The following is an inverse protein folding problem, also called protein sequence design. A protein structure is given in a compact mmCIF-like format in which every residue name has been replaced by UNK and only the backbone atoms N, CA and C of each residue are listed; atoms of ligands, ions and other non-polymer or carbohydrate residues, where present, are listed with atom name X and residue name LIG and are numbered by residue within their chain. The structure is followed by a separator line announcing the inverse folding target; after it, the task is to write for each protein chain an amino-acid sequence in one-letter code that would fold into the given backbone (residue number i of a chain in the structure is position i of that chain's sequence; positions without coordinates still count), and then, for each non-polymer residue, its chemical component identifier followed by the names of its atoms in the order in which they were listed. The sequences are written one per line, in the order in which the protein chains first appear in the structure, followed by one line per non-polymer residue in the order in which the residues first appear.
data_IF_318668798570
#
_entry.id   IF_318668798570
#
_cell.length_a   1.000
_cell.length_b   1.000
_cell.length_c   1.000
_cell.angle_alpha   90.00
_cell.angle_beta   90.00
_cell.angle_gamma   90.00
#
_symmetry.space_group_name_H-M   'P 1'
#
loop_
_entity.id
_entity.type
_entity.pdbx_description
1 polymer ?
#
# COMPACT_ATOMS: atom_id res chain seq x y z
N UNK A 1 -11.58 23.83 -19.06
CA UNK A 1 -13.24 23.34 -18.04
C UNK A 1 -12.12 22.47 -16.85
N UNK A 2 -11.46 21.06 -17.50
CA UNK A 2 -10.96 20.20 -16.60
C UNK A 2 -9.67 20.79 -15.70
N UNK A 3 -9.16 21.69 -16.10
CA UNK A 3 -8.13 23.02 -15.20
C UNK A 3 -9.04 23.64 -14.30
N UNK A 4 -9.82 24.02 -14.55
CA UNK A 4 -10.37 24.66 -13.47
C UNK A 4 -10.97 23.76 -12.56
N UNK A 5 -11.68 22.70 -13.11
CA UNK A 5 -12.25 21.44 -12.12
C UNK A 5 -11.04 21.36 -11.15
N UNK A 6 -9.83 20.73 -11.72
CA UNK A 6 -8.55 20.38 -10.97
C UNK A 6 -8.59 21.77 -10.19
N UNK A 7 -8.11 22.87 -11.12
CA UNK A 7 -7.44 23.94 -9.72
C UNK A 7 -9.23 24.76 -8.44
N UNK A 8 -10.06 24.15 -8.32
CA UNK A 8 -11.41 24.02 -7.57
C UNK A 8 -10.81 22.82 -6.62
N UNK A 9 -10.72 21.75 -7.21
CA UNK A 9 -10.37 20.80 -6.17
C UNK A 9 -8.95 20.60 -5.26
N UNK A 10 -7.83 21.37 -6.02
CA UNK A 10 -6.81 21.50 -5.03
C UNK A 10 -7.08 22.75 -3.90
N UNK A 11 -7.89 24.14 -4.12
CA UNK A 11 -8.39 24.68 -3.48
C UNK A 11 -9.89 24.70 -2.22
N UNK A 12 -9.77 22.92 -2.45
CA UNK A 12 -10.95 22.90 -1.33
C UNK A 12 -10.40 23.31 0.20
N UNK A 13 -11.26 24.30 0.83
CA UNK A 13 -10.83 24.12 2.07
C UNK A 13 -10.83 23.05 3.27
N UNK A 14 -9.97 22.84 4.03
CA UNK A 14 -10.05 22.45 5.48
C UNK A 14 -11.08 23.06 6.34
N UNK A 15 -12.38 22.78 5.48
CA UNK A 15 -13.58 23.08 6.43
C UNK A 15 -14.36 22.02 6.16
N UNK A 16 -15.55 22.10 7.29
CA UNK A 16 -16.75 20.53 7.29
C UNK A 16 -16.98 20.20 5.69
N UNK A 17 -17.35 21.13 5.13
CA UNK A 17 -17.17 20.60 3.37
C UNK A 17 -16.21 20.07 2.60
N UNK A 18 -14.63 20.58 3.21
CA UNK A 18 -13.96 19.53 2.25
C UNK A 18 -13.68 18.80 2.92
N UNK A 19 -13.93 17.98 4.05
CA UNK A 19 -13.91 16.91 4.52
C UNK A 19 -14.52 15.64 4.38
N UNK A 20 -16.28 16.27 4.09
CA UNK A 20 -17.47 15.69 3.84
C UNK A 20 -17.15 14.89 2.15
N UNK A 21 -16.75 16.28 0.99
CA UNK A 21 -16.51 15.83 0.00
C UNK A 21 -14.69 14.79 0.07
N UNK A 22 -13.70 15.15 0.45
CA UNK A 22 -12.59 14.12 0.68
C UNK A 22 -13.25 12.49 1.23
N UNK A 23 -14.60 12.64 2.11
CA UNK A 23 -14.47 11.14 2.58
C UNK A 23 -15.70 10.37 1.36
N UNK A 24 -16.53 11.35 0.77
CA UNK A 24 -17.20 11.02 -0.11
C UNK A 24 -16.08 10.25 -1.54
N UNK A 25 -15.40 11.16 -1.75
CA UNK A 25 -14.26 10.90 -2.81
C UNK A 25 -13.69 9.69 -2.03
N UNK A 26 -13.15 9.29 -0.92
CA UNK A 26 -12.32 8.15 -0.50
C UNK A 26 -13.19 7.18 -0.99
N UNK A 27 -14.38 7.25 -0.37
CA UNK A 27 -15.66 5.94 -0.76
C UNK A 27 -15.72 5.54 -2.03
N UNK A 28 -16.00 6.88 -2.91
CA UNK A 28 -15.61 5.98 -3.84
C UNK A 28 -14.93 5.58 -4.60
N UNK A 29 -13.40 5.49 -4.61
CA UNK A 29 -11.93 5.18 -4.88
C UNK A 29 -12.22 4.04 -3.96
N UNK A 30 -12.19 3.81 -2.94
CA UNK A 30 -12.34 2.59 -2.29
C UNK A 30 -13.56 1.33 -2.57
N UNK A 31 -14.49 1.81 -3.35
CA UNK A 31 -15.59 0.89 -4.20
C UNK A 31 -14.90 0.62 -5.51
N UNK A 32 -14.39 1.65 -5.84
CA UNK A 32 -13.77 1.28 -7.36
C UNK A 32 -12.97 0.47 -7.52
N UNK A 33 -11.69 0.35 -6.12
CA UNK A 33 -10.70 -0.38 -6.21
C UNK A 33 -10.76 -2.03 -5.52
N UNK A 34 -11.82 -1.88 -4.37
CA UNK A 34 -12.10 -2.97 -3.84
C UNK A 34 -13.00 -3.72 -4.85
N UNK A 35 -14.01 -3.55 -5.92
CA UNK A 35 -14.55 -4.41 -7.08
C UNK A 35 -13.72 -4.48 -8.16
N UNK A 36 -12.14 -4.50 -8.21
CA UNK A 36 -11.83 -4.91 -9.47
C UNK A 36 -11.78 -5.80 -9.41
N UNK A 37 -12.14 -6.93 -10.65
CA UNK A 37 -11.97 -7.77 -11.26
C UNK A 37 -11.20 -8.30 -12.72
N UNK A 38 -10.80 -9.26 -12.71
CA UNK A 38 -9.83 -9.46 -13.65
C UNK A 38 -8.98 -8.45 -14.22
N UNK A 39 -8.53 -6.93 -13.65
CA UNK A 39 -7.38 -6.48 -13.94
C UNK A 39 -6.31 -6.46 -13.57
N UNK A 40 -5.16 -5.85 -14.76
CA UNK A 40 -3.95 -5.86 -14.30
C UNK A 40 -3.29 -7.15 -14.20
N UNK A 41 -1.61 -7.56 -14.67
CA UNK A 41 -1.40 -8.67 -14.72
C UNK A 41 -0.92 -9.63 -13.80
N UNK A 42 -1.18 -9.08 -12.77
CA UNK A 42 -0.73 -9.94 -11.34
C UNK A 42 -2.26 -10.86 -10.72
N UNK A 43 -3.11 -10.17 -11.66
CA UNK A 43 -4.62 -10.64 -11.47
C UNK A 43 -4.42 -12.33 -11.02
N UNK A 44 -3.98 -12.83 -11.81
CA UNK A 44 -4.35 -14.76 -11.23
C UNK A 44 -2.94 -15.13 -10.51
N UNK A 45 -1.75 -14.51 -10.61
CA UNK A 45 -0.99 -14.77 -9.23
C UNK A 45 -1.75 -14.62 -7.78
N UNK A 46 -2.06 -13.75 -7.87
CA UNK A 46 -3.31 -13.01 -6.65
C UNK A 46 -4.64 -14.21 -6.31
N UNK A 47 -4.98 -14.77 -7.16
CA UNK A 47 -5.95 -15.43 -7.63
C UNK A 47 -4.96 -17.10 -6.80
N UNK A 48 -4.30 -17.47 -7.55
CA UNK A 48 -3.32 -18.33 -7.43
C UNK A 48 -3.00 -18.37 -5.50
N UNK A 49 -2.51 -17.34 -4.92
CA UNK A 49 -2.08 -16.87 -3.98
C UNK A 49 -3.59 -17.45 -2.83
N UNK A 50 -4.23 -16.94 -3.25
CA UNK A 50 -5.92 -17.04 -2.31
C UNK A 50 -6.25 -18.48 -2.72
N UNK A 51 -6.44 -19.37 -3.50
CA UNK A 51 -6.96 -20.61 -3.53
C UNK A 51 -5.73 -21.58 -3.22
N UNK A 52 -4.45 -21.18 -2.64
CA UNK A 52 -3.39 -21.95 -2.08
C UNK A 52 -3.70 -22.04 -0.50
N UNK A 53 -4.41 -20.75 0.31
CA UNK A 53 -5.23 -20.76 1.57
C UNK A 53 -6.49 -21.19 1.45
N UNK A 54 -6.81 -22.13 0.95
CA UNK A 54 -8.55 -22.83 0.29
C UNK A 54 -8.11 -24.17 1.26
N UNK A 55 -6.76 -24.89 0.99
CA UNK A 55 -6.48 -26.34 1.66
C UNK A 55 -5.66 -26.60 2.62
N UNK A 56 -4.54 -24.94 2.55
CA UNK A 56 -3.61 -25.91 3.70
C UNK A 56 -3.55 -25.38 4.96
N UNK A 57 -2.61 -25.39 6.30
CA UNK A 57 -2.93 -25.18 7.09
C UNK A 57 -2.31 -23.26 7.13
N UNK A 58 -2.44 -22.18 7.64
CA UNK A 58 -1.92 -20.87 7.50
C UNK A 58 -0.97 -21.04 7.61
N UNK A 59 0.12 -21.17 8.57
CA UNK A 59 1.01 -21.05 8.95
C UNK A 59 2.23 -22.31 7.54
N UNK A 60 1.94 -22.38 6.85
CA UNK A 60 2.16 -23.65 5.79
C UNK A 60 2.84 -22.68 4.51
N UNK A 61 1.28 -22.12 4.34
CA UNK A 61 1.20 -20.81 3.15
C UNK A 61 1.65 -19.47 3.64
N UNK A 62 1.64 -18.94 4.68
CA UNK A 62 2.35 -17.31 5.72
C UNK A 62 3.69 -17.82 4.72
N UNK A 63 4.30 -18.99 5.12
CA UNK A 63 5.74 -18.74 5.20
C UNK A 63 6.58 -18.31 3.07
N UNK A 64 5.29 -18.78 2.55
CA UNK A 64 5.69 -18.29 1.41
C UNK A 64 5.23 -17.06 1.09
N UNK A 65 4.33 -16.63 1.19
CA UNK A 65 3.47 -15.19 1.33
C UNK A 65 3.64 -14.34 2.23
N UNK A 66 3.53 -13.19 2.31
CA UNK A 66 3.20 -11.98 3.34
C UNK A 66 2.35 -11.98 4.40
N UNK A 67 2.53 -12.40 5.81
CA UNK A 67 1.67 -12.87 6.77
C UNK A 67 0.04 -12.21 6.43
N UNK A 68 0.56 -10.61 6.70
CA UNK A 68 -1.02 -10.29 7.03
C UNK A 68 -1.97 -10.00 5.68
N UNK A 69 -1.38 -9.93 4.34
CA UNK A 69 -1.96 -10.67 2.91
C UNK A 69 -2.63 -12.18 3.06
N UNK A 70 -1.63 -12.95 3.74
CA UNK A 70 -2.44 -14.37 4.06
C UNK A 70 -3.39 -14.34 4.81
N UNK A 71 -2.56 -13.74 6.11
CA UNK A 71 -4.13 -13.63 7.00
C UNK A 71 -5.60 -13.74 6.91
N UNK A 72 -5.56 -12.16 5.43
CA UNK A 72 -7.08 -11.97 5.20
C UNK A 72 -7.24 -13.33 4.01
N UNK A 73 -6.52 -13.52 3.18
CA UNK A 73 -7.23 -14.82 2.17
C UNK A 73 -7.44 -16.06 2.92
N UNK A 74 -7.29 -16.50 4.14
CA UNK A 74 -7.39 -17.50 4.54
C UNK A 74 -8.56 -17.71 5.39
N UNK A 75 -8.82 -15.78 6.08
CA UNK A 75 -10.00 -15.33 6.88
C UNK A 75 -10.91 -15.51 5.78
N UNK A 76 -11.09 -15.00 4.14
CA UNK A 76 -11.93 -15.03 3.36
C UNK A 76 -12.51 -16.60 3.00
N UNK A 77 -11.53 -17.52 2.73
CA UNK A 77 -12.00 -18.90 2.81
C UNK A 77 -12.67 -19.23 4.03
N UNK A 78 -12.51 -18.82 5.23
CA UNK A 78 -13.55 -19.49 6.25
C UNK A 78 -14.53 -18.49 6.59
N UNK A 79 -14.66 -17.22 6.08
CA UNK A 79 -16.08 -17.03 6.05
C UNK A 79 -16.63 -17.42 4.72
N UNK A 80 -16.33 -18.05 3.68
CA UNK A 80 -16.79 -18.20 2.19
C UNK A 80 -17.05 -17.41 1.30
N UNK A 81 -16.16 -16.32 1.73
CA UNK A 81 -15.93 -14.90 0.60
C UNK A 81 -15.02 -15.43 -0.35
N UNK A 82 -15.38 -14.24 -1.44
CA UNK A 82 -14.47 -14.56 -2.38
C UNK A 82 -13.14 -13.63 -2.35
N UNK A 83 -11.66 -13.33 -3.24
CA UNK A 83 -10.73 -12.30 -3.66
C UNK A 83 -11.29 -11.51 -3.37
N UNK A 84 -12.11 -11.04 -4.18
CA UNK A 84 -12.85 -9.27 -3.73
C UNK A 84 -12.73 -9.39 -2.33
N UNK A 85 -13.28 -10.07 -1.55
CA UNK A 85 -13.00 -9.52 0.60
C UNK A 85 -11.74 -8.74 0.53
N UNK A 86 -10.67 -9.84 0.23
CA UNK A 86 -9.14 -9.40 0.27
C UNK A 86 -8.89 -7.92 -0.40
N UNK A 87 -9.53 -7.73 -1.73
CA UNK A 87 -9.35 -6.57 -2.46
C UNK A 87 -10.10 -5.43 -1.60
N UNK A 88 -11.17 -5.59 -0.98
CA UNK A 88 -11.67 -4.74 -0.49
C UNK A 88 -10.77 -4.12 0.87
N UNK A 89 -10.30 -5.47 1.74
CA UNK A 89 -9.37 -4.67 3.07
C UNK A 89 -8.23 -4.29 2.70
N UNK A 90 -7.31 -4.76 1.52
CA UNK A 90 -6.26 -3.91 0.57
C UNK A 90 -6.53 -2.68 -0.04
N UNK A 91 -7.75 -2.29 -0.51
CA UNK A 91 -8.53 -1.03 -0.53
C UNK A 91 -8.39 -0.07 0.85
N UNK A 92 -8.55 -0.57 1.70
CA UNK A 92 -9.00 0.37 2.97
C UNK A 92 -8.17 0.57 2.77
N UNK A 93 -6.98 -0.49 3.43
CA UNK A 93 -5.73 0.23 4.06
C UNK A 93 -4.94 1.09 3.18
N UNK A 94 -5.31 1.04 1.75
CA UNK A 94 -4.72 2.24 0.83
C UNK A 94 -5.23 3.56 1.33
N UNK A 95 -6.93 3.70 0.86
CA UNK A 95 -7.84 4.75 1.05
C UNK A 95 -7.29 5.52 2.76
N UNK A 96 -7.94 5.09 3.76
CA UNK A 96 -7.47 5.16 5.10
C UNK A 96 -6.11 5.56 5.23
N UNK A 97 -4.87 5.14 4.99
CA UNK A 97 -3.41 5.86 5.20
C UNK A 97 -3.66 7.15 3.92
N UNK A 98 -3.98 7.10 2.48
CA UNK A 98 -3.89 8.36 1.55
C UNK A 98 -5.45 9.47 2.25
N UNK A 99 -6.28 8.93 3.13
CA UNK A 99 -7.22 9.79 3.63
C UNK A 99 -6.44 10.67 4.18
N UNK A 100 -5.99 9.62 5.60
CA UNK A 100 -4.85 10.64 6.88
C UNK A 100 -3.75 11.29 6.44
N UNK A 101 -3.04 11.09 5.61
CA UNK A 101 -1.82 11.67 5.05
C UNK A 101 -2.26 12.97 4.51
N UNK A 102 -3.37 13.06 3.63
CA UNK A 102 -3.92 13.91 3.10
C UNK A 102 -4.39 15.08 3.62
N UNK A 103 -4.22 15.16 4.75
CA UNK A 103 -4.85 15.81 6.28
C UNK A 103 -3.70 16.45 6.91
N UNK A 104 -2.47 16.22 6.52
CA UNK A 104 -1.11 16.32 6.64
C UNK A 104 -1.16 17.91 6.06
N UNK A 105 -1.17 17.61 5.03
CA UNK A 105 -0.82 19.03 3.76
C UNK A 105 -2.14 20.01 3.44
N UNK A 106 -1.46 20.92 3.43
CA UNK A 106 -2.15 22.11 3.40
C UNK A 106 -3.87 21.98 2.42
N UNK A 107 -3.54 21.53 1.40
CA UNK A 107 -4.86 21.08 0.33
C UNK A 107 -4.99 19.70 0.82
N UNK A 108 -6.44 19.25 0.64
CA UNK A 108 -6.72 18.36 1.04
C UNK A 108 -6.60 16.93 0.16
N UNK A 109 -6.63 17.57 -1.20
CA UNK A 109 -6.78 17.00 -2.34
C UNK A 109 -5.37 16.73 -3.08
N UNK A 110 -4.62 17.42 -2.60
CA UNK A 110 -3.11 17.53 -3.46
C UNK A 110 -2.34 16.26 -3.26
N UNK A 111 -2.21 15.45 -2.25
CA UNK A 111 -1.84 13.80 -2.10
C UNK A 111 -2.80 12.87 -3.00
N UNK A 112 -3.97 13.26 -3.02
CA UNK A 112 -5.01 12.37 -3.97
C UNK A 112 -4.19 12.41 -5.19
N UNK A 113 -4.31 13.69 -5.88
CA UNK A 113 -4.58 14.23 -7.25
C UNK A 113 -2.71 13.75 -8.03
N UNK A 114 -1.87 13.89 -7.13
CA UNK A 114 -0.57 13.50 -7.65
C UNK A 114 -0.67 11.73 -7.22
N UNK A 115 -1.09 11.26 -6.51
CA UNK A 115 -1.49 9.87 -6.36
C UNK A 115 -2.34 9.40 -7.19
N UNK A 116 -3.14 9.37 -7.89
CA UNK A 116 -4.44 9.29 -8.79
C UNK A 116 -3.80 8.43 -10.04
N UNK A 117 -2.48 8.77 -10.79
CA UNK A 117 -2.40 8.46 -12.06
C UNK A 117 -1.56 6.90 -12.17
N UNK A 118 -0.44 6.82 -10.91
CA UNK A 118 0.11 6.05 -10.38
C UNK A 118 -0.57 4.80 -9.46
N UNK A 119 -0.34 5.67 -8.10
CA UNK A 119 -0.89 4.94 -7.06
C UNK A 119 -1.90 4.44 -7.08
N UNK A 120 -2.98 4.77 -7.29
CA UNK A 120 -4.50 4.93 -6.85
C UNK A 120 -4.80 3.47 -8.53
N UNK A 121 -4.69 4.34 -10.17
CA UNK A 121 -4.93 3.72 -10.80
C UNK A 121 -4.00 1.84 -11.28
N UNK A 122 -2.74 2.88 -11.04
CA UNK A 122 -1.76 1.40 -11.72
C UNK A 122 -1.91 0.46 -10.15
N UNK A 123 -1.23 1.02 -9.24
CA UNK A 123 -0.97 -0.16 -7.97
C UNK A 123 -1.95 0.05 -7.50
N UNK A 124 -2.82 0.68 -7.16
CA UNK A 124 -4.46 0.24 -6.29
C UNK A 124 -4.71 -1.05 -7.20
N UNK A 125 -5.22 -0.79 -8.18
CA UNK A 125 -5.64 -1.99 -9.15
C UNK A 125 -4.86 -3.19 -9.49
N UNK A 126 -3.55 -2.96 -9.43
CA UNK A 126 -2.66 -3.69 -10.14
C UNK A 126 -1.77 -4.68 -8.97
N UNK A 127 -1.54 -4.02 -8.16
CA UNK A 127 -0.35 -4.44 -6.72
C UNK A 127 -0.96 -4.53 -5.61
N UNK A 128 -2.20 -5.44 -5.46
CA UNK A 128 -3.37 -5.11 -4.18
C UNK A 128 -2.09 -5.55 -2.44
N UNK A 129 -1.01 -6.24 -2.88
CA UNK A 129 -0.17 -6.29 -1.71
C UNK A 129 0.43 -5.10 -1.19
N UNK A 130 0.74 -4.53 -2.71
CA UNK A 130 2.04 -3.33 -2.08
C UNK A 130 1.34 -1.81 -2.16
N UNK A 131 -0.32 -2.00 -2.83
CA UNK A 131 -1.30 -0.69 -2.01
C UNK A 131 -1.72 -0.80 -0.85
N UNK A 132 -1.88 -2.28 -0.37
CA UNK A 132 -2.19 -2.13 0.91
C UNK A 132 -1.21 -1.38 1.58
N UNK A 133 0.35 -2.15 2.05
CA UNK A 133 1.46 -1.88 2.18
C UNK A 133 1.56 -0.03 2.08
N UNK A 134 1.46 0.01 1.29
CA UNK A 134 1.69 1.98 0.60
C UNK A 134 0.47 2.37 1.48
N UNK A 135 -0.39 2.34 1.86
CA UNK A 135 -1.59 2.95 2.93
C UNK A 135 -1.34 2.96 3.72
N UNK A 136 -0.81 1.48 4.46
CA UNK A 136 -0.08 1.42 6.17
C UNK A 136 1.00 2.80 6.21
N UNK A 137 2.05 2.42 5.08
CA UNK A 137 3.10 3.80 5.24
C UNK A 137 2.13 4.78 4.97
N UNK A 138 1.37 5.59 4.69
CA UNK A 138 1.03 7.00 4.26
C UNK A 138 0.53 6.88 5.52
N UNK A 139 -0.15 6.34 6.12
CA UNK A 139 -0.79 6.35 7.25
C UNK A 139 0.47 6.71 8.73
N UNK A 140 1.60 5.94 8.60
CA UNK A 140 2.70 5.77 9.52
C UNK A 140 3.36 7.08 9.26
N UNK A 141 3.32 8.16 8.01
CA UNK A 141 3.69 9.63 7.82
C UNK A 141 2.65 10.10 8.33
N UNK A 142 1.53 9.99 8.54
CA UNK A 142 0.84 10.67 8.77
C UNK A 142 1.03 11.02 10.17
N UNK A 143 0.83 10.09 10.80
CA UNK A 143 1.48 10.25 12.18
C UNK A 143 2.63 10.80 12.81
N UNK A 144 3.56 10.60 11.49
CA UNK A 144 4.57 11.26 11.96
C UNK A 144 4.97 13.41 11.54
N UNK A 145 4.01 13.43 11.21
CA UNK A 145 3.84 14.81 10.33
C UNK A 145 2.32 15.34 11.33
N UNK A 146 1.89 14.75 12.35
CA UNK A 146 1.12 15.51 13.36
C UNK A 146 1.97 16.16 14.41
N UNK A 147 0.96 17.75 14.87
CA UNK A 147 1.64 18.39 15.61
C UNK A 147 2.88 17.87 16.48
N UNK A 148 2.38 16.72 17.12
CA UNK A 148 2.73 16.09 17.75
C UNK A 148 3.12 14.44 18.12
N UNK A 149 4.29 14.28 17.29
CA UNK A 149 4.39 12.96 16.37
C UNK A 149 4.81 12.03 17.42
N UNK A 150 4.09 10.75 17.35
CA UNK A 150 4.45 9.60 18.42
C UNK A 150 4.63 8.39 17.45
N UNK A 151 6.27 8.82 17.80
CA UNK A 151 7.32 7.57 16.80
C UNK A 151 6.80 6.47 16.98
N UNK A 152 6.32 5.52 18.31
CA UNK A 152 5.60 4.34 18.14
C UNK A 152 4.54 4.10 17.15
N UNK A 153 3.71 4.85 17.25
CA UNK A 153 2.56 4.88 16.58
C UNK A 153 3.10 4.42 14.69
N UNK A 154 4.21 5.66 14.40
CA UNK A 154 4.62 5.31 12.96
C UNK A 154 5.72 3.85 12.94
N UNK A 155 6.38 3.86 14.47
CA UNK A 155 7.05 2.01 14.00
C UNK A 155 5.37 0.76 13.53
N UNK A 156 4.50 1.12 14.66
CA UNK A 156 3.66 -0.11 14.49
C UNK A 156 2.87 0.00 13.22
N UNK A 157 2.49 1.27 12.49
CA UNK A 157 1.87 1.61 11.27
C UNK A 157 2.92 0.68 10.07
N UNK A 158 4.24 1.14 10.55
CA UNK A 158 5.54 0.76 9.67
C UNK A 158 5.14 -1.52 9.44
N UNK A 159 5.17 -2.14 10.59
CA UNK A 159 5.00 -3.03 11.22
C UNK A 159 4.08 -3.72 10.67
N UNK A 160 2.90 -2.72 10.58
CA UNK A 160 1.45 -3.70 10.14
C UNK A 160 1.28 -3.80 8.42
N UNK A 161 2.40 -2.38 7.81
CA UNK A 161 2.39 -2.49 6.51
C UNK A 161 3.64 -3.70 6.17
N UNK A 162 4.35 -4.06 6.63
CA UNK A 162 5.36 -4.75 6.45
C UNK A 162 4.58 -6.47 6.45
N UNK A 163 3.80 -6.62 7.04
CA UNK A 163 2.91 -7.66 7.10
C UNK A 163 2.05 -8.00 6.08
N UNK A 164 1.71 -6.56 5.13
CA UNK A 164 1.21 -6.67 4.06
C UNK A 164 2.07 -7.40 2.58
N UNK A 165 3.68 -6.14 2.80
CA UNK A 165 4.78 -6.14 1.84
C UNK A 165 6.10 -5.63 2.64
N UNK A 166 6.96 -7.06 2.47
CA UNK A 166 8.30 -6.61 3.17
C UNK A 166 8.81 -5.30 2.62
N UNK A 167 8.63 -4.34 0.97
CA UNK A 167 9.69 -3.47 1.23
C UNK A 167 9.12 -2.37 1.94
N UNK A 168 7.99 -2.76 2.91
CA UNK A 168 7.36 -1.35 3.97
C UNK A 168 8.47 -1.03 4.73
N UNK A 169 9.74 -2.04 4.97
CA UNK A 169 10.88 -1.94 6.28
C UNK A 169 11.40 -0.48 5.48
N UNK A 170 11.51 -0.62 4.03
CA UNK A 170 12.69 0.35 4.21
C UNK A 170 12.09 2.10 4.37
N UNK A 171 10.73 1.56 4.82
CA UNK A 171 10.86 3.71 5.59
C UNK A 171 11.06 3.50 6.58
N UNK A 172 11.37 2.92 7.75
CA UNK A 172 11.97 2.61 9.30
C UNK A 172 12.84 3.62 8.88
N UNK A 173 13.79 3.78 7.49
CA UNK A 173 14.82 4.98 7.60
C UNK A 173 14.49 6.23 7.36
N UNK A 174 12.73 6.34 7.54
CA UNK A 174 12.74 7.74 7.94
C UNK A 174 11.87 8.13 9.51
N UNK A 175 11.95 7.55 9.54
CA UNK A 175 12.53 8.03 11.53
C UNK A 175 13.09 8.78 11.86
N UNK A 176 14.40 9.84 11.29
CA UNK A 176 15.36 10.36 11.70
C UNK A 176 14.70 11.87 10.92
N UNK A 177 13.61 12.01 10.09
CA UNK A 177 13.45 12.86 9.89
C UNK A 177 12.09 13.82 10.95
N UNK A 178 12.09 13.51 12.18
CA UNK A 178 11.43 14.05 13.13
C UNK A 178 12.28 14.95 13.35
N UNK A 179 13.97 15.27 13.65
CA UNK A 179 15.12 16.04 13.80
C UNK A 179 15.74 16.43 12.85
N UNK A 180 15.10 17.30 12.68
CA UNK A 180 16.06 18.16 11.69
C UNK A 180 17.53 18.22 11.38
N UNK A 181 17.72 18.46 12.97
CA UNK A 181 19.31 18.93 13.38
C UNK A 181 20.18 17.62 13.09
N UNK A 182 19.01 16.49 13.07
CA UNK A 182 20.14 15.13 11.91
C UNK A 182 20.81 15.54 10.64
N UNK A 183 19.86 15.88 9.51
CA UNK A 183 20.66 16.04 8.39
C UNK A 183 21.43 17.20 7.88
N UNK A 184 22.05 18.01 8.98
CA UNK A 184 22.98 18.70 9.15
C UNK A 184 24.37 18.18 9.51
N UNK A 185 24.21 16.67 10.20
CA UNK A 185 25.70 16.53 10.78
C UNK A 185 26.26 15.51 9.43
N UNK A 186 27.24 15.38 9.05
CA UNK A 186 28.04 14.34 8.42
C UNK A 186 27.95 12.97 8.11
N UNK A 187 26.90 12.35 9.62
CA UNK A 187 26.93 11.09 9.65
C UNK A 187 25.77 10.82 8.67
N UNK A 188 24.93 11.81 8.29
CA UNK A 188 23.88 11.92 7.91
C UNK A 188 24.01 11.06 6.25
N UNK A 189 24.79 11.62 5.47
CA UNK A 189 25.70 11.30 4.26
C UNK A 189 26.25 9.50 4.73
N UNK A 190 26.44 8.84 5.35
CA UNK A 190 26.90 7.44 5.78
C UNK A 190 25.91 6.65 6.16
N UNK A 191 24.78 7.51 6.29
CA UNK A 191 23.37 6.96 6.98
C UNK A 191 22.03 6.52 6.05
N UNK A 192 22.79 8.06 5.11
CA UNK A 192 22.10 7.80 3.89
C UNK A 192 22.45 6.78 2.57
N UNK A 193 23.59 6.75 2.18
CA UNK A 193 24.43 5.69 1.65
C UNK A 193 24.37 4.29 2.49
N UNK A 194 23.65 4.27 3.75
CA UNK A 194 23.39 2.72 4.56
C UNK A 194 21.85 1.99 3.65
N UNK A 195 21.08 3.21 3.72
CA UNK A 195 19.93 3.29 3.51
C UNK A 195 19.32 2.47 1.94
N UNK A 196 20.39 3.57 1.05
CA UNK A 196 20.24 2.87 -0.84
C UNK A 196 20.89 2.06 -0.42
N UNK A 197 21.97 1.14 0.30
CA UNK A 197 22.35 -0.13 0.22
C UNK A 197 21.13 -0.85 0.28
N UNK A 198 21.08 -0.50 1.48
CA UNK A 198 20.02 -1.80 2.29
C UNK A 198 18.45 -1.72 1.28
N UNK A 199 18.33 -0.60 0.79
CA UNK A 199 16.78 -0.73 -0.47
C UNK A 199 17.27 -1.45 -1.59
N UNK A 200 18.43 -1.35 -1.79
CA UNK A 200 19.00 -2.52 -3.30
C UNK A 200 18.96 -3.71 -2.49
N UNK A 201 19.67 -3.80 -1.47
CA UNK A 201 19.37 -5.23 -0.84
C UNK A 201 18.18 -6.07 -0.33
N UNK A 202 17.41 -5.36 -0.10
CA UNK A 202 15.83 -5.55 -0.06
C UNK A 202 15.01 -5.65 -1.30
N UNK A 203 15.16 -5.24 -2.06
CA UNK A 203 14.55 -5.41 -3.15
C UNK A 203 15.22 -6.13 -4.69
N UNK A 204 16.24 -6.59 -4.14
CA UNK A 204 17.01 -7.78 -4.77
C UNK A 204 16.27 -9.07 -4.01
N UNK A 205 16.12 -9.56 -2.98
CA UNK A 205 15.71 -10.56 -1.96
C UNK A 205 14.46 -10.73 -1.84
N UNK A 206 13.89 -9.82 -2.47
CA UNK A 206 12.13 -9.39 -3.21
C UNK A 206 12.50 -10.11 -4.21
N UNK A 207 12.62 -9.36 -5.06
CA UNK A 207 12.76 -10.04 -6.84
C UNK A 207 12.96 -11.30 -7.02
N UNK A 208 14.00 -12.13 -6.06
CA UNK A 208 14.52 -13.79 -5.99
C UNK A 208 13.16 -13.97 -5.35
N UNK A 209 12.33 -13.95 -4.75
CA UNK A 209 11.13 -14.62 -3.68
C UNK A 209 10.45 -14.43 -4.89
N UNK A 210 9.68 -13.57 -5.72
CA UNK A 210 8.57 -13.39 -7.19
C UNK A 210 9.21 -13.88 -8.07
N UNK A 211 10.10 -14.03 -8.24
CA UNK A 211 10.84 -14.86 -9.39
C UNK A 211 10.32 -16.47 -9.27
N UNK A 212 10.35 -16.67 -8.15
CA UNK A 212 10.57 -17.92 -7.58
C UNK A 212 8.81 -18.74 -7.74
N UNK A 213 7.65 -16.97 -7.19
CA UNK A 213 6.61 -17.88 -7.65
C UNK A 213 5.91 -17.76 -9.29
N UNK A 214 6.66 -16.97 -9.98
CA UNK A 214 6.27 -16.86 -11.23
C UNK A 214 7.02 -17.83 -12.08
N UNK A 215 8.17 -18.22 -12.27
CA UNK A 215 8.92 -19.23 -13.10
C UNK A 215 8.34 -20.59 -12.72
N UNK A 216 7.42 -20.72 -11.25
CA UNK A 216 7.04 -22.24 -11.52
C UNK A 216 5.51 -21.93 -11.62
N UNK A 217 4.70 -21.01 -12.26
CA UNK A 217 3.68 -20.85 -12.24
C UNK A 217 3.58 -19.86 -13.59
N UNK A 218 4.00 -20.11 -14.29
CA UNK A 218 3.44 -20.04 -15.86
C UNK A 218 3.17 -21.32 -16.46
N UNK A 219 1.81 -21.88 -16.28
CA UNK A 219 1.44 -23.19 -16.55
C UNK A 219 0.44 -22.48 -17.52
N UNK A 220 0.33 -23.11 -18.44
CA UNK A 220 -0.51 -23.04 -20.18
C UNK A 220 -1.79 -22.19 -20.45
N UNK A 221 -2.28 -21.34 -19.17
CA UNK A 221 -3.45 -20.97 -19.39
C UNK A 221 -3.74 -19.70 -20.61
N UNK A 222 -2.37 -18.73 -20.22
CA UNK A 222 -2.46 -18.00 -21.47
C UNK A 222 -2.16 -18.31 -22.42
N UNK A 223 -1.68 -19.25 -22.85
CA UNK A 223 -1.62 -20.50 -24.41
C UNK A 223 -3.06 -20.87 -24.90
N UNK A 224 -4.37 -20.73 -23.99
CA UNK A 224 -5.20 -20.80 -24.64
C UNK A 224 -6.91 -19.99 -24.82
N UNK A 225 -5.67 -18.74 -24.61
CA UNK A 225 -6.78 -17.50 -24.64
C UNK A 225 -6.36 -16.35 -25.72
N UNK A 226 -5.17 -16.91 -25.97
CA UNK A 226 -4.20 -15.93 -27.39
C UNK A 226 -4.83 -16.93 -28.95
#
# INVERSE_FOLDING_TARGET
MATIVVMNLINLPKNKGGEIFLLIFSAFIFIFIGSRFEVCGDWFSYLYIFDLYKADNFFKVAGSSEYGYGFFNWLAHQLNYSISFVNFVCAFCLIIGFSQLSRQFEHLFLAFLIAFSYTIIAVGMGYTRQSAAIGLVCYAFSTLFAPNPKKWEFFVWIALAYLFHKSAIIFLAFLPLINSEFYKNKIFYLYSLFVILFSFYITYMISQGESAYTSVNYPQQVRYLG
#
